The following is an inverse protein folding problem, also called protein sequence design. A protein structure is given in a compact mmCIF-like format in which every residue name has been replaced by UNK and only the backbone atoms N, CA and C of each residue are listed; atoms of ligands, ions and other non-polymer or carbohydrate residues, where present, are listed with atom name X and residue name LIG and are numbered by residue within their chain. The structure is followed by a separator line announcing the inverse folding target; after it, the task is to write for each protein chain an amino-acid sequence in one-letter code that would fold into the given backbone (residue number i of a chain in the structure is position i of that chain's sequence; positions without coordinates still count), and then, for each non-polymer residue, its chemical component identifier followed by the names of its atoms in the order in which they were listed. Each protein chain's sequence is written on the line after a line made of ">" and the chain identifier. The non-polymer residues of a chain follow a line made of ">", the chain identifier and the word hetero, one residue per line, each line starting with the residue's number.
data_IF_259712156097
#
_entry.id   IF_259712156097
#
_cell.length_a   1.000
_cell.length_b   1.000
_cell.length_c   1.000
_cell.angle_alpha   90.00
_cell.angle_beta   90.00
_cell.angle_gamma   90.00
#
_symmetry.space_group_name_H-M   'P 1'
#
loop_
_entity.id
_entity.type
_entity.pdbx_description
1 polymer ?
#
# COMPACT_ATOMS: atom_id res chain seq x y z
N UNK A 1 8.51 -13.84 20.17
CA UNK A 1 8.86 -13.86 18.45
C UNK A 1 9.05 -12.27 18.05
N UNK A 2 9.81 -11.58 18.14
CA UNK A 2 9.81 -10.73 18.00
C UNK A 2 10.01 -10.13 16.60
N UNK A 3 10.81 -11.33 16.01
CA UNK A 3 10.92 -11.29 14.49
C UNK A 3 9.77 -12.23 13.10
N UNK A 4 9.51 -11.97 12.40
CA UNK A 4 9.06 -12.65 11.65
C UNK A 4 8.96 -12.19 10.09
N UNK A 5 10.26 -13.18 9.36
CA UNK A 5 10.13 -12.88 7.81
C UNK A 5 9.04 -14.04 7.45
N UNK A 6 8.43 -13.02 6.46
CA UNK A 6 7.11 -13.57 5.26
C UNK A 6 8.16 -14.26 4.11
N UNK A 7 9.19 -13.50 3.47
CA UNK A 7 9.94 -14.22 2.30
C UNK A 7 11.29 -13.41 2.26
N UNK A 8 12.31 -13.40 1.07
CA UNK A 8 13.68 -13.01 1.02
C UNK A 8 13.60 -11.17 1.19
N UNK A 9 12.01 -10.98 0.81
CA UNK A 9 11.78 -9.40 0.65
C UNK A 9 11.64 -8.64 1.98
N UNK A 10 10.42 -9.69 2.53
CA UNK A 10 9.39 -8.72 3.56
C UNK A 10 9.92 -9.48 4.97
N UNK A 11 9.87 -8.56 6.30
CA UNK A 11 10.41 -9.04 7.31
C UNK A 11 9.32 -7.75 8.34
N UNK A 12 9.17 -8.71 9.50
CA UNK A 12 8.14 -7.52 10.94
C UNK A 12 8.89 -8.00 11.70
N UNK A 13 8.90 -7.05 12.58
CA UNK A 13 9.93 -7.02 13.68
C UNK A 13 8.65 -6.48 14.93
N UNK A 14 9.10 -7.17 16.61
CA UNK A 14 8.39 -6.33 17.54
C UNK A 14 9.17 -5.45 18.19
N UNK A 15 9.43 -3.86 17.90
CA UNK A 15 10.73 -3.37 18.17
C UNK A 15 9.83 -2.26 18.95
N UNK A 16 10.40 -2.22 20.84
CA UNK A 16 9.66 -0.89 21.51
C UNK A 16 8.07 -1.07 21.74
N UNK A 17 7.86 -2.63 21.60
CA UNK A 17 6.45 -2.54 21.39
C UNK A 17 5.68 -2.63 20.32
N UNK A 18 6.26 -1.79 19.32
CA UNK A 18 5.47 -1.52 17.88
C UNK A 18 5.75 -2.34 16.64
N UNK A 19 5.04 -2.46 15.99
CA UNK A 19 5.01 -3.48 14.56
C UNK A 19 5.61 -2.66 13.68
N UNK A 20 6.92 -2.73 13.10
CA UNK A 20 7.70 -2.49 12.14
C UNK A 20 7.58 -3.25 11.05
N UNK A 21 7.58 -2.81 9.75
CA UNK A 21 7.82 -3.64 8.16
C UNK A 21 8.93 -3.56 7.53
N UNK A 22 9.83 -4.00 6.91
CA UNK A 22 10.87 -3.83 6.61
C UNK A 22 11.15 -4.71 5.05
N UNK A 23 11.30 -3.81 4.09
CA UNK A 23 11.38 -4.37 2.79
C UNK A 23 12.71 -4.68 2.30
N UNK A 24 13.13 -5.67 1.79
CA UNK A 24 14.90 -5.71 1.46
C UNK A 24 15.80 -5.08 2.93
N UNK A 25 15.71 -5.51 4.20
CA UNK A 25 16.29 -4.73 5.38
C UNK A 25 16.24 -3.00 5.69
N UNK A 26 15.37 -2.48 4.52
CA UNK A 26 14.63 -0.97 4.98
C UNK A 26 13.73 -0.93 5.32
N UNK A 27 13.31 -0.28 7.04
CA UNK A 27 12.26 0.14 7.07
C UNK A 27 11.00 0.51 5.95
N UNK A 28 10.24 0.40 6.16
CA UNK A 28 8.90 0.84 5.48
C UNK A 28 7.87 1.71 6.52
N UNK A 29 8.06 2.73 5.45
CA UNK A 29 7.44 4.13 6.27
C UNK A 29 6.32 4.36 5.43
N UNK A 30 5.78 4.22 4.63
CA UNK A 30 5.48 5.08 3.71
C UNK A 30 3.52 4.32 3.99
N UNK A 31 3.11 3.76 4.35
CA UNK A 31 1.64 3.30 4.86
C UNK A 31 1.49 3.96 6.30
N UNK A 32 2.57 4.29 7.17
CA UNK A 32 1.99 5.48 8.05
C UNK A 32 1.94 6.86 7.77
N UNK A 33 2.70 7.36 7.43
CA UNK A 33 2.95 8.63 6.26
C UNK A 33 1.76 8.88 5.37
N UNK A 34 1.01 7.98 4.71
CA UNK A 34 -0.04 7.84 3.74
C UNK A 34 -1.37 7.74 4.69
N UNK A 35 -1.76 7.06 6.29
CA UNK A 35 -2.82 7.26 7.18
C UNK A 35 -2.56 8.79 7.54
N UNK A 36 -1.67 9.36 7.97
CA UNK A 36 -1.28 10.59 7.98
C UNK A 36 -2.14 11.67 7.55
N UNK A 37 -1.42 11.79 6.71
CA UNK A 37 -1.57 12.82 5.31
C UNK A 37 -2.77 12.98 4.62
N UNK A 38 -3.61 11.86 4.63
CA UNK A 38 -5.31 11.61 4.24
C UNK A 38 -5.64 11.98 5.62
N UNK A 39 -5.82 11.69 7.01
CA UNK A 39 -6.58 12.02 7.93
C UNK A 39 -6.07 13.94 8.05
N UNK A 40 -5.29 13.80 7.60
CA UNK A 40 -4.49 15.67 7.76
C UNK A 40 -5.44 16.16 6.58
N UNK A 41 -5.29 16.12 5.14
CA UNK A 41 -6.09 16.46 4.35
C UNK A 41 -7.69 16.35 4.37
N UNK A 42 -7.95 15.54 5.42
CA UNK A 42 -9.40 15.21 5.85
C UNK A 42 -10.11 16.40 6.77
N UNK A 43 -9.29 16.66 8.07
CA UNK A 43 -8.87 17.54 9.02
C UNK A 43 -9.32 19.47 8.18
N UNK A 44 -8.32 19.49 7.06
CA UNK A 44 -9.38 20.67 6.50
C UNK A 44 -10.43 21.56 6.10
N UNK A 45 -11.07 19.99 5.94
CA UNK A 45 -12.57 20.48 5.12
C UNK A 45 -14.03 19.69 6.49
N UNK A 46 -13.54 19.66 7.43
CA UNK A 46 -14.61 19.70 8.64
C UNK A 46 -13.89 20.34 9.72
N UNK A 47 -14.08 21.70 9.71
CA UNK A 47 -13.91 22.28 10.70
C UNK A 47 -15.21 21.78 12.13
N UNK A 48 -14.46 21.71 13.32
CA UNK A 48 -14.94 21.05 14.22
C UNK A 48 -15.61 20.05 14.64
N UNK A 49 -14.87 19.25 15.22
CA UNK A 49 -15.45 18.37 16.79
C UNK A 49 -14.91 16.74 16.34
N UNK A 50 -13.69 16.74 16.51
CA UNK A 50 -13.29 15.24 17.30
C UNK A 50 -12.04 15.17 17.60
N UNK A 51 -11.99 16.51 18.55
CA UNK A 51 -10.94 16.58 20.05
C UNK A 51 -11.43 15.76 20.89
N UNK A 52 -12.31 14.89 20.74
CA UNK A 52 -12.87 14.21 21.99
C UNK A 52 -11.88 12.71 22.66
N UNK A 53 -11.51 11.98 21.37
CA UNK A 53 -10.71 11.00 21.51
C UNK A 53 -9.63 10.49 22.19
N UNK A 54 -8.69 11.73 22.36
CA UNK A 54 -7.22 11.52 22.93
C UNK A 54 -7.37 11.87 23.99
N UNK A 55 -8.07 12.40 25.16
CA UNK A 55 -7.65 12.66 26.19
C UNK A 55 -8.51 12.01 27.16
N UNK A 56 -8.32 10.68 27.07
CA UNK A 56 -8.73 9.43 28.14
C UNK A 56 -7.47 8.07 28.53
N UNK A 57 -6.83 8.89 28.32
CA UNK A 57 -5.36 7.76 28.73
C UNK A 57 -4.65 8.91 29.93
N UNK A 58 -4.91 9.15 31.06
CA UNK A 58 -3.73 9.66 31.99
C UNK A 58 -4.92 9.16 33.45
N UNK A 59 -5.15 7.65 33.79
CA UNK A 59 -4.82 7.27 35.30
C UNK A 59 -5.13 5.34 35.16
N UNK A 60 -4.08 5.43 35.42
CA UNK A 60 -3.71 3.84 36.44
C UNK A 60 -2.40 3.25 35.70
N UNK A 61 -1.18 3.47 37.09
CA UNK A 61 0.08 3.23 36.41
C UNK A 61 0.28 1.74 37.04
N UNK A 62 0.28 0.44 36.44
CA UNK A 62 0.97 -0.76 37.26
C UNK A 62 0.03 -1.95 36.42
N UNK A 63 -1.26 -2.34 36.56
CA UNK A 63 -1.57 -2.98 35.77
C UNK A 63 -1.73 -3.25 34.31
N UNK A 64 -1.65 -2.06 34.00
CA UNK A 64 -1.78 -0.97 32.31
C UNK A 64 -0.58 -2.05 31.71
N UNK A 65 0.48 -1.69 31.81
CA UNK A 65 1.57 -2.22 31.20
C UNK A 65 1.62 -3.73 30.79
N UNK A 66 1.16 -4.76 31.47
CA UNK A 66 1.23 -5.83 31.14
C UNK A 66 -0.24 -6.34 30.52
N UNK A 67 -1.12 -5.68 30.57
CA UNK A 67 -2.11 -5.64 29.65
C UNK A 67 -2.12 -5.10 28.20
N UNK A 68 -1.75 -3.89 28.24
CA UNK A 68 -0.63 -3.22 26.63
C UNK A 68 0.03 -4.51 25.99
N UNK A 69 0.93 -4.77 27.10
CA UNK A 69 2.32 -5.68 26.17
C UNK A 69 1.41 -6.77 25.69
N UNK A 70 0.54 -7.42 26.17
CA UNK A 70 -0.28 -9.00 25.49
C UNK A 70 -0.94 -8.22 24.49
N UNK A 71 -1.57 -7.49 24.59
CA UNK A 71 -2.23 -6.74 23.37
C UNK A 71 -1.23 -6.22 22.36
N UNK A 72 -0.18 -5.81 22.53
CA UNK A 72 0.61 -5.55 21.35
C UNK A 72 1.09 -6.79 20.95
N UNK A 73 1.37 -7.87 21.92
CA UNK A 73 2.18 -9.12 21.27
C UNK A 73 1.05 -10.18 20.30
N UNK A 74 -0.15 -9.44 20.61
CA UNK A 74 -1.82 -10.32 20.19
C UNK A 74 -1.68 -9.49 18.60
N UNK A 75 -1.63 -8.06 18.76
CA UNK A 75 -1.94 -7.66 17.44
C UNK A 75 -1.18 -7.57 16.30
N UNK A 76 0.60 -7.81 16.94
CA UNK A 76 1.93 -8.42 15.95
C UNK A 76 1.59 -9.74 15.65
N UNK A 77 1.26 -10.69 16.03
CA UNK A 77 0.48 -11.93 15.63
C UNK A 77 -0.47 -11.70 14.69
N UNK A 78 -1.37 -11.09 14.71
CA UNK A 78 -2.18 -10.72 13.59
C UNK A 78 -1.90 -10.09 12.71
N UNK A 79 -1.13 -9.39 12.42
CA UNK A 79 -0.44 -8.32 11.63
C UNK A 79 0.71 -9.22 10.97
N UNK A 80 1.06 -10.45 11.81
CA UNK A 80 1.99 -11.02 11.19
C UNK A 80 1.49 -12.33 9.60
N UNK A 81 0.43 -12.77 10.88
CA UNK A 81 -0.62 -13.57 10.34
C UNK A 81 -1.69 -13.08 8.89
N UNK A 82 -1.46 -11.77 8.75
CA UNK A 82 -2.76 -11.37 7.87
C UNK A 82 -1.87 -10.92 6.61
N UNK A 83 -0.71 -10.68 6.71
CA UNK A 83 0.60 -10.44 5.80
C UNK A 83 0.85 -11.51 5.39
N UNK A 84 1.03 -12.70 6.23
CA UNK A 84 1.74 -14.36 5.68
C UNK A 84 0.35 -14.66 4.80
N UNK A 85 -0.97 -14.29 5.02
CA UNK A 85 -2.32 -14.72 4.60
C UNK A 85 -2.06 -14.16 2.84
N UNK A 86 -1.72 -12.94 2.83
CA UNK A 86 -1.52 -12.05 1.78
C UNK A 86 -0.91 -12.55 0.69
N UNK A 87 0.86 -12.82 1.60
CA UNK A 87 1.42 -13.24 0.42
C UNK A 87 1.30 -14.96 -0.02
N UNK A 88 0.84 -16.05 0.76
CA UNK A 88 -0.03 -17.24 0.19
C UNK A 88 -0.91 -16.82 -0.73
N UNK A 89 -1.58 -15.91 -0.82
CA UNK A 89 -2.51 -15.83 -1.58
C UNK A 89 -1.89 -14.86 -2.90
N UNK A 90 -0.41 -15.09 -3.48
CA UNK A 90 0.15 -14.12 -4.46
C UNK A 90 -0.17 -12.91 -4.54
N UNK A 91 0.03 -12.31 -3.36
CA UNK A 91 -0.41 -10.79 -2.94
C UNK A 91 -1.52 -10.15 -3.36
N UNK A 92 -2.65 -11.06 -3.32
CA UNK A 92 -4.10 -10.66 -3.40
C UNK A 92 -4.15 -9.36 -2.41
N UNK A 93 -4.70 -8.06 -3.14
CA UNK A 93 -4.94 -7.31 -2.60
C UNK A 93 -6.14 -6.70 -1.61
N UNK A 94 -6.85 -8.14 -1.88
CA UNK A 94 -8.22 -8.27 -1.24
C UNK A 94 -8.11 -8.74 -0.11
N UNK A 95 -6.75 -9.32 0.47
CA UNK A 95 -6.57 -10.15 1.74
C UNK A 95 -5.69 -9.44 3.09
N UNK A 96 -5.71 -8.11 2.27
CA UNK A 96 -4.85 -7.42 3.45
C UNK A 96 -5.93 -5.60 3.31
N UNK A 97 -5.36 -5.12 4.28
CA UNK A 97 -5.85 -3.54 4.03
C UNK A 97 -5.27 -3.18 2.38
N UNK A 98 -6.18 -2.46 2.04
CA UNK A 98 -6.44 -2.48 0.40
C UNK A 98 -4.95 -1.52 0.11
N UNK A 99 -4.49 -0.46 1.09
CA UNK A 99 -3.84 0.57 0.93
C UNK A 99 -2.44 -0.16 1.41
N UNK A 100 -2.32 -1.05 3.06
CA UNK A 100 -1.08 -1.50 2.80
C UNK A 100 -0.80 -2.68 1.90
N UNK A 101 -1.51 -3.33 1.32
CA UNK A 101 -1.34 -4.14 -0.03
C UNK A 101 -1.08 -3.42 -1.06
N UNK A 102 -1.11 -2.42 -1.44
CA UNK A 102 -0.67 -1.70 -2.52
C UNK A 102 0.24 -1.18 -2.13
N UNK A 103 0.77 -0.28 -1.39
CA UNK A 103 1.75 0.49 -1.07
C UNK A 103 2.85 -0.66 -0.24
N UNK A 104 2.89 -1.91 -0.21
CA UNK A 104 3.99 -3.06 -0.18
C UNK A 104 4.31 -3.00 -1.47
N UNK A 105 2.94 -3.80 -1.97
CA UNK A 105 3.25 -4.11 -3.40
C UNK A 105 4.06 -3.62 -4.27
N UNK A 106 3.93 -2.33 -4.34
CA UNK A 106 4.39 -1.31 -5.04
C UNK A 106 5.93 -0.89 -4.58
N UNK A 107 6.58 -1.27 -3.33
CA UNK A 107 7.48 -1.01 -2.86
C UNK A 107 8.37 -3.04 -3.28
N UNK A 108 8.07 -3.98 -2.99
CA UNK A 108 8.15 -5.29 -3.43
C UNK A 108 8.81 -5.15 -4.97
N UNK A 109 7.44 -4.42 -5.91
CA UNK A 109 7.59 -4.39 -7.26
C UNK A 109 9.07 -3.66 -7.42
N UNK A 110 9.25 -2.62 -6.72
CA UNK A 110 10.43 -1.61 -7.04
C UNK A 110 11.54 -2.41 -6.18
N UNK A 111 12.49 -2.74 -5.28
CA UNK A 111 13.05 -3.60 -5.05
C UNK A 111 13.05 -5.13 -6.07
N UNK A 112 12.29 -5.36 -7.01
CA UNK A 112 12.54 -6.21 -8.04
C UNK A 112 11.73 -7.61 -7.58
N UNK A 113 11.07 -7.57 -6.05
CA UNK A 113 10.44 -8.94 -6.64
C UNK A 113 9.63 -9.70 -7.83
N UNK A 114 9.72 -10.98 -8.19
CA UNK A 114 9.51 -11.67 -9.50
C UNK A 114 7.93 -11.33 -9.51
N UNK A 115 7.06 -11.68 -8.27
CA UNK A 115 5.97 -12.44 -8.07
C UNK A 115 5.25 -10.95 -8.51
N UNK A 116 5.73 -9.55 -7.02
CA UNK A 116 5.08 -8.45 -7.26
C UNK A 116 5.29 -7.63 -8.09
N UNK A 117 6.11 -7.72 -9.11
CA UNK A 117 6.28 -7.30 -10.38
C UNK A 117 5.34 -7.45 -11.13
N UNK A 118 4.64 -8.97 -11.74
CA UNK A 118 3.51 -9.57 -12.61
C UNK A 118 2.23 -9.15 -11.60
N UNK A 119 2.13 -9.18 -10.57
CA UNK A 119 0.83 -8.52 -9.77
C UNK A 119 0.45 -7.19 -9.84
N UNK A 120 1.79 -6.32 -9.12
CA UNK A 120 1.38 -4.93 -9.30
C UNK A 120 1.12 -4.62 -10.81
N UNK A 121 1.96 -5.13 -11.79
CA UNK A 121 1.31 -4.67 -13.35
C UNK A 121 0.16 -4.80 -13.45
N UNK A 122 -0.49 -6.14 -13.47
CA UNK A 122 -2.06 -6.62 -13.67
C UNK A 122 -3.01 -5.63 -12.78
N UNK A 123 -2.31 -5.42 -11.28
CA UNK A 123 -3.64 -4.37 -10.65
C UNK A 123 -3.36 -2.96 -11.07
N UNK A 124 -2.43 -2.37 -11.81
CA UNK A 124 -2.52 -1.10 -12.40
C UNK A 124 -3.10 -1.10 -13.56
N UNK A 125 -3.45 -2.68 -14.50
CA UNK A 125 -3.85 -2.61 -15.83
C UNK A 125 -5.35 -2.64 -15.20
N UNK A 126 -6.03 -3.11 -14.63
CA UNK A 126 -6.82 -3.38 -14.23
C UNK A 126 -7.62 -2.16 -13.60
N UNK A 127 -6.78 -1.63 -12.90
CA UNK A 127 -7.16 -0.22 -12.22
C UNK A 127 -7.49 0.90 -13.37
N UNK A 128 -6.67 1.21 -14.36
CA UNK A 128 -6.51 1.79 -15.74
C UNK A 128 -7.86 1.20 -16.20
N UNK A 129 -8.50 -0.22 -16.63
CA UNK A 129 -9.43 -0.25 -17.40
C UNK A 129 -10.67 0.16 -16.70
N UNK A 130 -10.73 -0.18 -15.73
CA UNK A 130 -11.68 -0.20 -14.73
C UNK A 130 -12.37 1.42 -14.50
N UNK A 131 -11.23 2.35 -14.72
CA UNK A 131 -11.22 3.90 -14.15
C UNK A 131 -11.22 4.08 -12.87
N UNK A 132 -10.41 2.99 -11.80
CA UNK A 132 -10.59 3.15 -10.81
C UNK A 132 -10.03 4.70 -10.24
N UNK A 133 -10.36 5.54 -9.97
CA UNK A 133 -9.99 6.55 -9.61
C UNK A 133 -9.23 7.09 -8.58
N UNK A 134 -8.95 5.76 -7.53
CA UNK A 134 -8.54 6.45 -6.18
C UNK A 134 -7.05 6.01 -6.85
N UNK A 135 -7.06 4.19 -7.80
CA UNK A 135 -5.51 3.56 -7.84
C UNK A 135 -4.74 5.24 -9.09
N UNK A 136 -5.60 5.61 -9.66
CA UNK A 136 -5.37 6.15 -11.55
C UNK A 136 -4.66 7.74 -10.30
N UNK A 137 -5.24 8.40 -9.05
CA UNK A 137 -4.74 9.48 -8.46
C UNK A 137 -3.77 8.88 -7.79
N UNK A 138 -3.18 8.14 -7.14
CA UNK A 138 -2.32 7.41 -6.45
C UNK A 138 -1.06 7.58 -7.37
N UNK A 139 -1.62 6.96 -8.51
CA UNK A 139 0.17 6.57 -9.04
C UNK A 139 0.46 7.89 -9.62
N UNK A 140 -0.37 9.04 -10.62
CA UNK A 140 -0.47 10.14 -11.01
C UNK A 140 0.50 11.09 -9.09
N UNK A 141 -0.18 11.22 -8.13
CA UNK A 141 0.65 12.23 -7.50
C UNK A 141 1.74 11.35 -6.83
N UNK A 142 2.21 10.37 -6.75
CA UNK A 142 3.96 9.89 -6.56
C UNK A 142 4.55 9.68 -7.30
N UNK A 143 3.89 10.33 -9.04
CA UNK A 143 5.11 10.65 -9.89
C UNK A 143 5.48 9.00 -9.95
N UNK A 144 4.74 7.86 -9.98
CA UNK A 144 5.00 6.52 -9.54
C UNK A 144 5.33 5.77 -11.19
N UNK A 145 4.71 6.32 -12.20
CA UNK A 145 5.08 6.03 -13.21
C UNK A 145 6.14 6.75 -13.97
N UNK A 146 6.28 7.95 -14.11
CA UNK A 146 7.77 8.55 -13.95
C UNK A 146 8.76 8.40 -13.73
N UNK A 147 8.69 7.65 -12.44
CA UNK A 147 10.21 6.93 -11.99
C UNK A 147 10.43 5.56 -12.38
N UNK A 148 9.76 5.14 -13.11
CA UNK A 148 9.54 3.81 -13.90
C UNK A 148 11.06 4.04 -15.18
N UNK A 149 11.68 2.94 -15.72
CA UNK A 149 12.39 3.29 -16.35
C UNK A 149 10.98 2.87 -17.86
N UNK A 150 12.19 3.12 -18.98
CA UNK A 150 11.53 3.11 -20.14
C UNK A 150 10.61 2.00 -20.79
N UNK A 151 11.22 0.86 -20.46
CA UNK A 151 10.77 -0.70 -21.34
C UNK A 151 9.92 -0.62 -20.05
N UNK A 152 9.98 -0.70 -18.69
CA UNK A 152 8.71 -0.60 -17.60
C UNK A 152 7.65 0.00 -18.35
N UNK A 153 7.52 1.62 -18.59
CA UNK A 153 6.72 2.58 -18.93
C UNK A 153 6.01 1.80 -19.90
N UNK A 154 6.57 1.24 -21.31
CA UNK A 154 6.32 0.71 -22.42
C UNK A 154 5.27 -0.67 -21.75
N UNK A 155 5.82 -1.40 -21.18
CA UNK A 155 5.00 -2.42 -20.72
C UNK A 155 3.87 -2.45 -20.43
N UNK A 156 3.47 -1.34 -19.13
CA UNK A 156 2.31 -0.87 -18.97
C UNK A 156 1.13 -0.82 -19.57
N UNK A 157 1.91 0.07 -20.48
CA UNK A 157 1.47 1.07 -22.09
C UNK A 157 0.81 -0.08 -22.79
N UNK A 158 1.43 -0.86 -23.19
CA UNK A 158 1.34 -1.79 -24.59
C UNK A 158 -0.05 -2.44 -23.67
N UNK A 159 -0.43 -2.66 -23.43
CA UNK A 159 -1.11 -3.57 -22.11
C UNK A 159 -2.81 -2.46 -22.99
N UNK A 160 -2.84 -1.17 -22.40
CA UNK A 160 -3.36 -0.57 -22.16
C UNK A 160 -3.96 -0.06 -23.59
N UNK A 161 -3.19 0.04 -24.74
CA UNK A 161 -3.31 0.91 -25.99
C UNK A 161 -3.38 -0.27 -27.40
N UNK A 162 -3.92 -1.49 -26.70
CA UNK A 162 -4.70 -2.53 -27.53
C UNK A 162 -5.86 -2.81 -28.00
N UNK A 163 -6.73 -1.33 -27.44
CA UNK A 163 -8.34 -0.75 -27.50
C UNK A 163 -8.17 0.46 -28.09
N UNK A 164 -8.45 0.34 -29.45
CA UNK A 164 -9.01 1.69 -30.29
C UNK A 164 -7.71 1.83 -31.32
N UNK A 165 -6.82 1.26 -32.12
CA UNK A 165 -6.29 1.10 -33.29
C UNK A 165 -7.76 1.59 -34.20
N UNK A 166 -8.80 1.89 -34.22
CA UNK A 166 -10.31 1.66 -34.47
C UNK A 166 -10.98 3.40 -34.89
N UNK A 167 -10.41 3.92 -34.42
CA UNK A 167 -10.81 5.48 -34.29
C UNK A 167 -10.19 6.74 -35.13
N UNK A 168 -8.61 6.73 -35.19
CA UNK A 168 -8.39 7.51 -35.93
C UNK A 168 -7.97 7.24 -37.44
N UNK A 169 -8.76 6.70 -38.39
CA UNK A 169 -9.50 7.57 -39.70
C UNK A 169 -10.39 7.28 -40.10
N UNK A 170 -10.73 8.50 -39.87
CA UNK A 170 -11.76 9.25 -40.61
C UNK A 170 -12.16 10.98 -40.12
N UNK A 171 -11.01 11.81 -40.37
CA UNK A 171 -11.03 13.18 -40.53
C UNK A 171 -11.27 13.42 -42.04
N UNK A 172 -11.87 13.68 -42.52
CA UNK A 172 -12.61 14.09 -44.19
C UNK A 172 -11.63 15.36 -44.22
N UNK A 173 -10.67 15.24 -45.00
CA UNK A 173 -10.17 16.14 -45.80
C UNK A 173 -10.98 17.52 -45.97
N UNK A 174 -10.82 18.56 -45.94
CA UNK A 174 -11.57 19.77 -45.64
C UNK A 174 -10.69 20.25 -46.78
N UNK A 175 -11.24 20.55 -48.22
CA UNK A 175 -10.61 21.19 -49.35
C UNK A 175 -11.40 22.54 -49.15
#
# INVERSE_FOLDING_TARGET
>A
MNEFTVNNFLTLKLEQGETYIYVMGKFFSEYRHFYSDRYRKKCSIQSQDRSARIKERKRKKGTEKIKTRIERETEFKRYCSDIQTWFEHDYDTRKLDSILAFLLLKKLFLVGDPLAKRVFRDEIVKGLESGDSRLIVFLFEDRFISNLDLEEQNRLMKKNFSVSSSTFETLPDIA
#
